data_IF_114105060550
#
_entry.id   IF_114105060550
#
_cell.length_a   1.000
_cell.length_b   1.000
_cell.length_c   1.000
_cell.angle_alpha   90.00
_cell.angle_beta   90.00
_cell.angle_gamma   90.00
#
_symmetry.space_group_name_H-M   'P 1'
#
loop_
_entity.id
_entity.type
_entity.pdbx_description
1 polymer ?
#
# COMPACT_ATOMS: atom_id res chain seq x y z
N UNK A 1 -33.81 2.24 -19.36
CA UNK A 1 -32.94 1.04 -18.89
C UNK A 1 -31.13 1.42 -18.96
N UNK A 2 -30.66 1.33 -18.06
CA UNK A 2 -29.05 1.57 -17.93
C UNK A 2 -28.95 1.85 -16.44
N UNK A 3 -29.44 2.25 -15.07
CA UNK A 3 -28.31 2.07 -14.53
C UNK A 3 -27.66 1.66 -13.82
N UNK A 4 -25.95 1.53 -13.90
CA UNK A 4 -25.37 1.03 -12.77
C UNK A 4 -24.03 1.32 -13.13
N UNK A 5 -23.00 2.67 -12.11
CA UNK A 5 -22.37 2.08 -11.06
C UNK A 5 -21.02 1.51 -11.98
N UNK A 6 -20.31 2.15 -11.82
CA UNK A 6 -18.91 1.99 -10.46
C UNK A 6 -17.97 2.89 -10.37
N UNK A 7 -17.97 3.21 -8.80
CA UNK A 7 -16.63 4.30 -8.71
C UNK A 7 -15.59 3.42 -8.94
N UNK A 8 -14.95 4.22 -10.22
CA UNK A 8 -13.33 3.85 -10.02
C UNK A 8 -12.42 5.11 -8.88
N UNK A 9 -13.12 5.10 -7.90
CA UNK A 9 -12.26 5.64 -7.27
C UNK A 9 -10.70 4.65 -6.65
N UNK A 10 -10.30 4.92 -8.33
CA UNK A 10 -8.60 4.62 -7.90
C UNK A 10 -7.65 5.48 -7.18
N UNK A 11 -7.63 5.39 -6.42
CA UNK A 11 -7.40 6.31 -5.09
C UNK A 11 -5.34 6.45 -5.29
N UNK A 12 -5.34 7.61 -6.49
CA UNK A 12 -4.41 8.30 -6.29
C UNK A 12 -3.65 8.86 -5.06
N UNK A 13 -2.63 8.38 -4.55
CA UNK A 13 -1.64 8.32 -3.30
C UNK A 13 -0.29 8.75 -3.70
N UNK A 14 -0.04 9.47 -4.63
CA UNK A 14 0.91 9.82 -4.96
C UNK A 14 1.54 11.35 -3.93
N UNK A 15 1.62 10.92 -2.71
CA UNK A 15 2.23 11.90 -1.93
C UNK A 15 3.58 11.73 -1.37
N UNK A 16 4.51 11.76 -2.53
CA UNK A 16 5.71 11.80 -1.92
C UNK A 16 6.09 13.18 -0.60
N UNK A 17 6.21 13.05 0.41
CA UNK A 17 7.04 13.89 1.23
C UNK A 17 7.64 13.28 2.05
N UNK A 18 9.10 13.86 1.92
CA UNK A 18 10.60 13.57 2.13
C UNK A 18 10.33 13.81 4.03
N UNK A 19 11.65 12.94 4.51
CA UNK A 19 12.42 12.76 5.76
C UNK A 19 12.36 11.90 6.91
N UNK A 20 10.93 11.24 6.89
CA UNK A 20 10.95 10.27 8.48
C UNK A 20 10.11 9.11 7.74
N UNK A 21 9.52 8.85 6.40
CA UNK A 21 8.44 7.48 5.85
C UNK A 21 9.73 6.86 5.17
N UNK A 22 10.29 6.46 5.04
CA UNK A 22 11.22 5.54 4.00
C UNK A 22 10.48 4.43 4.01
N UNK A 23 10.37 3.36 5.01
CA UNK A 23 9.72 2.08 5.62
C UNK A 23 8.77 2.05 5.15
N UNK A 24 8.29 3.30 5.76
CA UNK A 24 6.10 2.85 5.36
C UNK A 24 6.20 3.17 4.03
N UNK A 25 6.66 4.00 3.30
CA UNK A 25 6.83 4.34 1.84
C UNK A 25 7.09 2.77 1.20
N UNK A 26 8.15 2.80 1.39
CA UNK A 26 8.82 1.22 0.94
C UNK A 26 8.20 0.02 1.13
N UNK A 27 7.14 -0.14 2.11
CA UNK A 27 6.21 -1.02 2.32
C UNK A 27 5.13 -0.92 1.56
N UNK A 28 4.45 0.36 1.30
CA UNK A 28 3.45 0.95 0.46
C UNK A 28 3.45 0.61 -0.85
N UNK A 29 4.35 0.94 -1.28
CA UNK A 29 4.92 0.99 -2.49
C UNK A 29 5.23 -0.67 -3.28
N UNK A 30 6.09 -1.63 -2.21
CA UNK A 30 6.00 -2.77 -2.69
C UNK A 30 4.71 -3.76 -2.58
N UNK A 31 4.47 -3.28 -1.26
CA UNK A 31 2.62 -3.43 -1.23
C UNK A 31 1.80 -3.58 -2.16
N UNK A 32 1.47 -2.47 -2.75
CA UNK A 32 0.78 -1.99 -3.85
C UNK A 32 0.89 -2.46 -4.91
N UNK A 33 2.62 -2.79 -5.28
CA UNK A 33 2.77 -3.27 -7.00
C UNK A 33 2.68 -4.80 -6.58
N UNK A 34 2.70 -5.52 -6.14
CA UNK A 34 2.75 -6.93 -5.50
C UNK A 34 1.26 -6.95 -5.42
N UNK A 35 0.28 -6.28 -4.48
CA UNK A 35 -1.30 -6.39 -4.53
C UNK A 35 -2.26 -6.42 -5.97
N UNK A 36 -1.23 -4.81 -6.77
CA UNK A 36 -1.72 -4.88 -7.81
C UNK A 36 -1.61 -6.36 -8.85
N UNK A 37 -0.82 -6.83 -8.65
CA UNK A 37 -0.08 -7.78 -10.10
C UNK A 37 -1.07 -8.98 -9.52
N UNK A 38 -0.80 -9.38 -7.84
CA UNK A 38 -1.92 -10.58 -7.68
C UNK A 38 -3.05 -10.19 -8.23
N UNK A 39 -3.88 -8.56 -7.91
CA UNK A 39 -5.24 -8.68 -7.98
C UNK A 39 -5.63 -8.67 -9.60
N UNK A 40 -4.77 -8.89 -10.27
CA UNK A 40 -4.74 -8.82 -11.71
C UNK A 40 -4.89 -10.39 -11.84
N UNK A 41 -3.96 -11.14 -11.34
CA UNK A 41 -4.14 -12.71 -11.78
C UNK A 41 -5.69 -12.92 -10.86
N UNK A 42 -6.19 -12.68 -9.94
CA UNK A 42 -7.67 -12.87 -9.10
C UNK A 42 -8.51 -12.34 -10.11
N UNK A 43 -8.51 -11.70 -10.97
CA UNK A 43 -9.45 -10.63 -11.97
C UNK A 43 -10.14 -9.95 -10.53
N UNK A 44 -9.89 -9.44 -9.53
CA UNK A 44 -10.19 -8.97 -8.64
C UNK A 44 -9.21 -7.94 -7.74
N UNK A 45 -8.83 -6.60 -8.80
CA UNK A 45 -8.41 -5.86 -8.33
C UNK A 45 -7.86 -5.22 -6.78
N UNK A 46 -9.57 -5.17 -6.41
CA UNK A 46 -9.89 -4.78 -5.50
C UNK A 46 -8.96 -5.57 -4.01
N UNK A 47 -9.41 -6.80 -4.33
CA UNK A 47 -8.80 -7.88 -3.14
C UNK A 47 -7.45 -7.64 -3.46
N UNK A 48 -6.37 -7.74 -4.51
CA UNK A 48 -5.26 -7.72 -4.55
C UNK A 48 -4.66 -6.28 -3.93
N UNK A 49 -4.91 -5.38 -4.35
CA UNK A 49 -4.85 -4.14 -3.56
C UNK A 49 -4.94 -4.28 -1.96
N UNK A 50 -6.17 -4.53 -1.48
CA UNK A 50 -6.71 -4.29 -0.17
C UNK A 50 -5.26 -5.28 0.69
N UNK A 51 -5.14 -6.43 0.00
CA UNK A 51 -4.09 -7.43 0.81
C UNK A 51 -3.23 -7.26 0.69
N UNK A 52 -2.43 -6.27 -0.57
CA UNK A 52 -1.61 -5.65 -0.80
C UNK A 52 -0.74 -4.47 0.37
N UNK A 53 -1.42 -3.61 0.12
CA UNK A 53 -1.45 -2.87 1.14
C UNK A 53 -1.31 -2.90 2.43
N UNK A 54 -2.54 -4.16 3.16
CA UNK A 54 -2.47 -4.26 4.26
C UNK A 54 -1.11 -4.72 5.08
N UNK A 55 -0.56 -5.91 3.98
CA UNK A 55 0.58 -6.55 4.16
C UNK A 55 2.00 -5.33 4.06
N UNK A 56 1.83 -4.46 3.17
CA UNK A 56 3.04 -3.45 3.19
C UNK A 56 2.82 -2.59 4.32
N UNK A 57 1.57 -1.88 4.47
CA UNK A 57 1.66 -1.21 5.77
C UNK A 57 1.82 -1.94 7.11
N UNK A 58 1.52 -3.48 7.28
CA UNK A 58 2.28 -4.13 8.38
C UNK A 58 3.80 -3.86 8.92
N UNK A 59 4.07 -4.39 7.34
CA UNK A 59 5.37 -4.36 7.38
C UNK A 59 6.15 -2.90 7.53
N UNK A 60 5.85 -2.29 6.48
CA UNK A 60 6.52 -0.93 6.52
C UNK A 60 6.52 -0.24 8.15
N UNK A 61 5.44 -0.70 8.70
CA UNK A 61 4.84 0.18 10.28
C UNK A 61 5.81 -0.75 11.16
N UNK A 62 5.55 -2.19 10.84
CA UNK A 62 6.06 -2.75 12.06
C UNK A 62 8.21 -2.70 11.86
N UNK A 63 8.14 -2.64 10.77
CA UNK A 63 10.01 -2.58 10.39
C UNK A 63 10.23 -0.73 10.95
N UNK A 64 9.21 0.46 10.59
CA UNK A 64 9.45 1.73 11.33
C UNK A 64 9.53 1.68 12.45
N UNK A 65 8.33 1.14 13.67
CA UNK A 65 8.49 1.10 14.68
C UNK A 65 9.62 0.24 15.38
N UNK A 66 10.31 -0.66 15.31
CA UNK A 66 11.53 -1.64 15.14
C UNK A 66 12.95 -0.14 14.92
N UNK A 67 12.87 0.80 13.95
CA UNK A 67 13.85 1.44 13.28
C UNK A 67 14.06 2.54 14.19
N UNK A 68 13.25 3.51 14.82
CA UNK A 68 12.65 4.35 15.11
C UNK A 68 13.46 4.29 16.99
N UNK A 69 13.22 2.68 17.60
CA UNK A 69 14.18 2.45 18.60
C UNK A 69 15.87 2.05 18.77
N UNK A 70 15.87 2.06 17.01
CA UNK A 70 17.74 2.01 17.34
C UNK A 70 18.30 3.64 16.75
N UNK A 71 17.69 4.20 16.93
CA UNK A 71 18.36 5.87 16.63
C UNK A 71 18.55 6.93 17.92
N UNK A 72 19.17 5.87 19.06
CA UNK A 72 18.83 6.91 20.29
C UNK A 72 20.25 6.00 21.09
N UNK A 73 21.17 5.56 20.43
CA UNK A 73 22.32 4.74 21.15
C UNK A 73 23.93 5.62 20.59
#
# INVERSE_FOLDING_TARGET
MGDLNNKDSKQKNDEKKTDKTSYLALGMSLGLAFGAALGLVFDNLAIGIAIGIALGVAVGAGVDSQNSKNKSK
#
